data_IF_246935329427
#
_entry.id   IF_246935329427
#
_cell.length_a   1.000
_cell.length_b   1.000
_cell.length_c   1.000
_cell.angle_alpha   90.00
_cell.angle_beta   90.00
_cell.angle_gamma   90.00
#
_symmetry.space_group_name_H-M   'P 1'
#
loop_
_entity.id
_entity.type
_entity.pdbx_description
1 polymer ?
#
# COMPACT_ATOMS: atom_id res chain seq x y z
N UNK A 1 -24.75 -65.51 0.45
CA UNK A 1 -25.92 -64.88 0.27
C UNK A 1 -25.85 -63.49 1.80
N UNK A 2 -25.47 -62.47 1.44
CA UNK A 2 -26.25 -61.60 1.33
C UNK A 2 -25.21 -60.05 0.65
N UNK A 3 -26.14 -59.77 -0.46
CA UNK A 3 -25.27 -58.35 -0.93
C UNK A 3 -26.16 -56.97 -0.26
N UNK A 4 -25.36 -56.04 -0.29
CA UNK A 4 -26.06 -54.69 0.01
C UNK A 4 -25.11 -53.43 0.26
N UNK A 5 -24.21 -52.76 -0.74
CA UNK A 5 -24.38 -51.60 -1.02
C UNK A 5 -23.98 -50.55 0.19
N UNK A 6 -23.49 -49.21 -0.08
CA UNK A 6 -22.67 -48.91 -0.63
C UNK A 6 -22.31 -47.25 -0.56
N UNK A 7 -21.03 -47.03 -0.58
CA UNK A 7 -20.95 -44.98 -0.48
C UNK A 7 -20.00 -45.04 0.54
N UNK A 8 -18.95 -44.64 0.94
CA UNK A 8 -18.43 -43.28 1.49
C UNK A 8 -17.17 -43.12 0.81
N UNK A 9 -17.15 -42.15 -0.25
CA UNK A 9 -16.20 -41.48 -0.86
C UNK A 9 -15.72 -40.56 -0.32
N UNK A 10 -13.68 -40.30 -0.21
CA UNK A 10 -12.88 -39.41 -0.70
C UNK A 10 -13.63 -37.95 0.17
N UNK A 11 -13.20 -37.78 1.78
CA UNK A 11 -12.93 -36.43 2.04
C UNK A 11 -11.53 -36.58 2.87
N UNK A 12 -10.21 -36.93 2.24
CA UNK A 12 -8.96 -36.61 3.00
C UNK A 12 -8.09 -35.73 2.08
N UNK A 13 -8.36 -34.55 1.92
CA UNK A 13 -7.46 -33.77 0.84
C UNK A 13 -8.00 -32.56 1.24
N UNK A 14 -8.39 -31.62 2.04
CA UNK A 14 -8.59 -30.03 2.01
C UNK A 14 -8.16 -29.77 3.03
N UNK A 15 -7.43 -30.33 4.28
CA UNK A 15 -7.12 -29.40 4.95
C UNK A 15 -5.74 -28.80 5.31
N UNK A 16 -4.86 -28.89 4.60
CA UNK A 16 -3.40 -28.63 4.17
C UNK A 16 -3.55 -26.81 3.26
N UNK A 17 -4.69 -26.69 2.80
CA UNK A 17 -5.02 -25.31 2.47
C UNK A 17 -5.30 -23.89 3.40
N UNK A 18 -6.25 -24.60 4.48
CA UNK A 18 -6.57 -23.52 5.36
C UNK A 18 -5.16 -23.07 6.35
N UNK A 19 -4.59 -23.39 6.30
CA UNK A 19 -3.04 -22.82 7.72
C UNK A 19 -2.33 -21.82 7.03
N UNK A 20 -2.38 -21.67 5.65
CA UNK A 20 -2.03 -20.16 5.69
C UNK A 20 -2.32 -19.17 5.70
N UNK A 21 -3.35 -19.51 5.57
CA UNK A 21 -4.64 -18.22 5.68
C UNK A 21 -4.87 -17.81 7.05
N UNK A 22 -4.95 -18.75 7.87
CA UNK A 22 -5.12 -18.63 9.41
C UNK A 22 -4.27 -17.94 10.38
N UNK A 23 -3.26 -18.36 9.92
CA UNK A 23 -1.49 -17.24 10.27
C UNK A 23 -1.53 -16.11 10.20
N UNK A 24 -1.75 -15.36 9.15
CA UNK A 24 -1.60 -13.97 8.72
C UNK A 24 -3.23 -13.51 9.37
N UNK A 25 -4.24 -13.69 9.17
CA UNK A 25 -5.44 -13.38 9.76
C UNK A 25 -5.44 -13.01 11.82
N UNK A 26 -4.83 -14.50 11.92
CA UNK A 26 -4.33 -14.24 13.57
C UNK A 26 -3.88 -13.21 13.44
N UNK A 27 -2.86 -12.78 13.27
CA UNK A 27 -2.11 -11.50 13.52
C UNK A 27 -2.40 -10.23 13.29
N UNK A 28 -3.88 -9.94 12.21
CA UNK A 28 -4.15 -8.49 12.05
C UNK A 28 -5.30 -8.41 12.83
N UNK A 29 -5.73 -10.04 13.48
CA UNK A 29 -6.95 -9.50 14.81
C UNK A 29 -5.86 -9.60 15.94
N UNK A 30 -5.20 -9.49 16.09
CA UNK A 30 -4.15 -9.28 17.07
C UNK A 30 -3.93 -8.27 17.49
N UNK A 31 -3.40 -7.25 16.56
CA UNK A 31 -3.00 -5.89 16.52
C UNK A 31 -4.24 -4.96 16.78
N UNK A 32 -5.05 -5.19 16.02
CA UNK A 32 -6.82 -4.47 15.94
C UNK A 32 -7.29 -4.53 17.40
N UNK A 33 -7.07 -5.43 17.58
CA UNK A 33 -7.63 -6.35 19.61
C UNK A 33 -6.68 -5.11 20.21
N UNK A 34 -5.61 -4.54 19.98
CA UNK A 34 -5.07 -4.34 21.38
C UNK A 34 -5.23 -2.57 21.78
N UNK A 35 -4.87 -2.09 20.45
CA UNK A 35 -5.72 -0.24 20.09
C UNK A 35 -6.83 -0.14 19.84
N UNK A 36 -7.50 -0.81 19.32
CA UNK A 36 -9.46 0.05 19.07
C UNK A 36 -9.79 0.38 20.39
N UNK A 37 -10.29 1.47 19.97
CA UNK A 37 -11.32 2.27 21.12
C UNK A 37 -10.50 2.95 22.01
N UNK A 38 -8.79 2.65 22.31
CA UNK A 38 -7.73 3.57 22.84
C UNK A 38 -7.47 4.88 22.28
N UNK A 39 -7.31 5.76 23.27
CA UNK A 39 -7.02 7.35 22.98
C UNK A 39 -5.53 7.40 22.83
N UNK A 40 -5.44 8.21 21.71
CA UNK A 40 -4.13 8.52 21.55
C UNK A 40 -3.54 9.74 22.27
N UNK A 41 -2.65 10.03 23.30
CA UNK A 41 -2.43 11.31 23.45
C UNK A 41 -1.02 12.04 22.78
N UNK A 42 -1.86 13.28 22.45
CA UNK A 42 -0.67 14.09 21.85
C UNK A 42 0.08 15.02 22.29
N UNK A 43 1.20 15.69 22.20
CA UNK A 43 1.80 16.51 22.74
C UNK A 43 1.56 17.93 22.69
N UNK A 44 1.41 19.02 24.17
CA UNK A 44 0.84 19.73 23.52
C UNK A 44 1.41 20.89 22.68
N UNK A 45 2.49 20.87 22.73
CA UNK A 45 3.18 21.28 21.23
C UNK A 45 3.38 20.85 20.22
N UNK A 46 2.72 20.52 18.87
CA UNK A 46 2.94 19.89 18.01
C UNK A 46 3.48 20.69 17.19
N UNK A 47 4.67 21.08 16.14
CA UNK A 47 4.70 21.76 15.20
C UNK A 47 4.72 21.24 14.00
N UNK A 48 4.61 21.63 12.78
CA UNK A 48 3.89 21.08 11.59
C UNK A 48 4.83 21.71 10.95
N UNK A 49 5.59 21.14 10.06
CA UNK A 49 6.41 22.41 8.60
C UNK A 49 5.76 21.39 7.28
N UNK A 50 5.73 22.56 6.35
CA UNK A 50 6.07 21.87 5.16
C UNK A 50 7.41 22.08 4.18
N UNK A 51 7.37 20.97 3.66
CA UNK A 51 9.02 20.98 3.38
C UNK A 51 10.23 21.14 4.52
N UNK A 52 9.88 21.28 5.69
CA UNK A 52 10.64 21.89 7.03
C UNK A 52 11.29 22.98 6.40
N UNK A 53 10.55 24.15 5.59
CA UNK A 53 10.65 25.49 5.42
C UNK A 53 9.34 26.40 6.38
N UNK A 54 8.52 26.00 6.44
CA UNK A 54 7.03 26.78 6.77
C UNK A 54 6.63 26.30 7.75
N UNK A 55 6.26 27.08 9.33
CA UNK A 55 5.85 26.59 10.23
C UNK A 55 4.49 27.01 10.30
N UNK A 56 4.12 25.71 10.48
CA UNK A 56 2.10 26.36 10.69
C UNK A 56 1.69 25.19 12.23
N UNK A 57 1.03 26.14 12.27
CA UNK A 57 0.19 25.49 13.60
C UNK A 57 -0.80 24.93 13.14
N UNK A 58 -0.87 23.85 13.16
CA UNK A 58 -2.11 23.07 12.27
C UNK A 58 -3.06 22.75 13.98
N UNK A 59 -3.71 23.12 13.57
CA UNK A 59 -5.43 22.73 14.89
C UNK A 59 -6.20 21.35 14.18
N UNK A 60 -5.79 20.39 14.54
CA UNK A 60 -6.75 19.25 14.05
C UNK A 60 -7.36 18.47 14.97
N UNK A 61 -8.10 19.50 16.11
CA UNK A 61 -9.09 19.28 17.29
C UNK A 61 -10.36 19.72 16.06
N UNK A 62 -10.46 20.36 15.36
CA UNK A 62 -12.08 20.49 14.80
C UNK A 62 -12.51 19.71 14.07
N UNK A 63 -11.51 18.41 13.43
CA UNK A 63 -12.24 17.19 12.70
C UNK A 63 -12.79 16.03 13.20
N UNK A 64 -13.76 15.56 12.46
CA UNK A 64 -14.39 14.19 12.77
C UNK A 64 -13.56 12.89 13.10
N UNK A 65 -12.09 12.67 11.96
CA UNK A 65 -11.35 11.63 11.94
C UNK A 65 -10.22 12.67 11.69
N UNK A 66 -9.24 11.64 11.77
CA UNK A 66 -7.73 11.89 11.44
C UNK A 66 -6.82 10.77 11.52
N UNK A 67 -6.00 10.34 10.44
CA UNK A 67 -4.75 9.18 10.09
C UNK A 67 -3.22 10.17 11.14
N UNK A 68 -3.80 9.11 11.94
CA UNK A 68 -2.35 9.18 12.83
C UNK A 68 -1.31 8.67 11.66
N UNK A 69 -0.40 9.44 11.59
CA UNK A 69 1.31 8.11 10.79
C UNK A 69 2.58 8.65 12.15
N UNK A 70 2.68 7.80 12.56
CA UNK A 70 4.21 7.51 13.40
C UNK A 70 5.37 6.59 13.28
N UNK A 71 6.36 7.40 12.83
CA UNK A 71 7.39 6.80 12.51
C UNK A 71 8.58 7.04 13.01
N UNK A 72 9.33 6.03 13.47
CA UNK A 72 10.70 5.83 14.12
C UNK A 72 11.67 5.40 13.25
N UNK A 73 12.51 6.87 12.78
CA UNK A 73 13.10 6.40 11.27
C UNK A 73 14.77 6.16 11.56
N UNK A 74 15.04 5.61 12.73
CA UNK A 74 16.07 5.34 13.86
C UNK A 74 17.12 4.22 12.51
N UNK A 75 15.97 3.47 12.30
CA UNK A 75 16.27 1.75 11.35
C UNK A 75 17.04 2.58 9.86
N UNK A 76 15.74 3.04 9.27
CA UNK A 76 15.89 2.80 7.61
C UNK A 76 14.51 4.08 7.48
N UNK A 77 15.19 5.17 7.30
CA UNK A 77 14.41 6.48 7.04
C UNK A 77 13.64 6.26 5.84
N UNK A 78 13.99 5.86 4.97
CA UNK A 78 13.60 5.96 3.19
C UNK A 78 12.51 4.80 3.47
N UNK A 79 12.45 3.19 4.12
CA UNK A 79 11.80 2.25 4.05
C UNK A 79 10.53 2.53 5.13
N UNK A 80 11.02 3.71 6.05
CA UNK A 80 9.89 3.65 6.98
C UNK A 80 9.15 4.54 6.26
N UNK A 81 9.13 5.59 6.10
CA UNK A 81 8.76 6.94 5.84
C UNK A 81 8.02 6.27 4.28
N UNK A 82 8.45 6.06 3.18
CA UNK A 82 7.70 5.45 2.13
C UNK A 82 6.75 6.90 1.12
N UNK A 83 7.21 7.79 1.52
CA UNK A 83 6.10 9.25 1.49
C UNK A 83 5.54 8.77 -0.05
N UNK A 84 5.94 8.89 -1.17
CA UNK A 84 5.25 8.19 -2.32
C UNK A 84 3.91 7.27 -2.27
N UNK A 85 4.32 6.50 -1.39
CA UNK A 85 2.97 5.65 -1.40
C UNK A 85 1.47 6.17 -0.31
N UNK A 86 2.47 6.69 0.34
CA UNK A 86 1.17 7.85 1.29
C UNK A 86 0.65 8.75 0.55
N UNK A 87 1.38 9.13 -0.72
CA UNK A 87 0.81 10.13 -1.12
C UNK A 87 -0.68 9.64 -2.32
N UNK A 88 0.05 8.48 -2.97
CA UNK A 88 -1.25 7.18 -3.02
C UNK A 88 -2.51 7.21 -2.41
N UNK A 89 -2.60 6.59 -1.47
CA UNK A 89 -3.09 6.88 -0.46
C UNK A 89 -4.25 7.79 -0.01
N UNK A 90 -3.56 9.10 0.29
CA UNK A 90 -3.97 10.45 0.62
C UNK A 90 -5.13 10.73 -0.65
N UNK A 91 -5.00 10.27 -1.69
CA UNK A 91 -5.58 10.55 -2.96
C UNK A 91 -6.97 9.72 -3.04
N UNK A 92 -6.22 8.12 -2.45
CA UNK A 92 -7.98 7.43 -2.31
C UNK A 92 -9.18 8.26 -1.06
N UNK A 93 -8.14 8.69 -0.20
CA UNK A 93 -9.00 9.41 1.14
C UNK A 93 -9.94 10.30 0.83
N UNK A 94 -9.29 11.62 -0.46
CA UNK A 94 -9.88 12.52 -0.99
C UNK A 94 -10.56 12.69 -1.97
N UNK A 95 -10.98 11.00 -2.52
CA UNK A 95 -12.04 10.32 -3.49
C UNK A 95 -13.20 9.77 -2.78
N UNK A 96 -12.58 9.71 -1.23
CA UNK A 96 -13.78 8.50 -1.06
C UNK A 96 -14.52 9.58 -0.10
N UNK A 97 -14.06 10.80 0.06
CA UNK A 97 -15.36 11.53 1.02
C UNK A 97 -15.00 12.88 0.39
N UNK A 98 -15.72 13.66 0.52
CA UNK A 98 -15.81 15.14 0.69
C UNK A 98 -15.25 15.89 1.61
N UNK A 99 -15.58 15.30 2.89
CA UNK A 99 -14.35 15.56 4.29
C UNK A 99 -13.13 15.41 4.24
N UNK A 100 -12.63 16.62 5.07
CA UNK A 100 -11.31 16.88 4.74
C UNK A 100 -10.85 16.33 5.73
N UNK A 101 -10.37 15.23 5.57
CA UNK A 101 -9.30 13.84 6.57
C UNK A 101 -7.80 14.60 6.67
N UNK A 102 -7.14 14.83 8.13
CA UNK A 102 -6.10 15.55 8.56
C UNK A 102 -5.10 14.22 7.98
N UNK A 103 -4.12 14.37 7.34
CA UNK A 103 -3.09 13.07 7.80
C UNK A 103 -1.67 13.67 8.71
N UNK A 104 -1.73 13.21 9.99
CA UNK A 104 -0.85 13.84 10.83
C UNK A 104 0.49 12.83 10.83
N UNK A 105 1.48 13.21 10.65
CA UNK A 105 2.74 12.57 10.44
C UNK A 105 3.95 13.17 11.04
N UNK A 106 4.03 11.93 12.38
CA UNK A 106 4.72 12.78 13.27
C UNK A 106 6.08 11.72 13.07
N UNK A 107 6.94 12.08 12.78
CA UNK A 107 8.31 11.92 12.39
C UNK A 107 9.51 11.71 13.87
N UNK A 108 9.92 10.34 14.09
CA UNK A 108 11.34 10.73 15.34
C UNK A 108 12.47 10.63 13.94
N UNK A 109 13.14 11.68 13.62
CA UNK A 109 14.31 11.46 13.05
C UNK A 109 15.20 11.04 13.64
N UNK A 110 16.16 9.83 12.80
CA UNK A 110 17.59 9.57 13.33
C UNK A 110 18.28 10.89 12.61
N UNK A 111 18.33 11.60 11.60
CA UNK A 111 18.49 12.43 10.97
C UNK A 111 17.92 13.60 10.61
N UNK A 112 17.73 14.84 10.70
CA UNK A 112 17.00 15.95 10.65
C UNK A 112 17.47 16.35 8.45
N UNK A 113 18.72 16.55 8.43
CA UNK A 113 19.17 16.69 7.11
C UNK A 113 18.55 15.75 6.31
N UNK A 114 19.17 14.71 6.70
CA UNK A 114 18.39 13.37 5.42
C UNK A 114 17.23 13.29 5.34
N UNK A 115 16.15 13.71 6.68
CA UNK A 115 14.71 13.71 6.60
C UNK A 115 14.35 14.75 5.77
N UNK A 116 14.82 16.12 5.85
CA UNK A 116 15.04 17.38 4.54
C UNK A 116 15.13 16.85 3.59
N UNK A 117 16.00 16.14 3.12
CA UNK A 117 16.34 15.89 1.65
C UNK A 117 15.30 14.73 0.98
N UNK A 118 15.08 14.13 2.14
CA UNK A 118 14.19 12.91 1.39
C UNK A 118 12.65 13.59 1.52
N UNK A 119 12.36 14.32 2.38
CA UNK A 119 11.01 15.38 1.41
C UNK A 119 10.69 15.98 0.28
N UNK A 120 12.11 16.50 0.44
CA UNK A 120 12.14 18.09 -0.61
C UNK A 120 12.58 16.90 -2.21
N UNK A 121 13.14 15.58 -1.61
CA UNK A 121 13.32 15.15 -3.15
C UNK A 121 12.18 14.28 -3.82
N UNK A 122 11.51 13.96 -3.12
CA UNK A 122 10.10 13.79 -3.44
C UNK A 122 8.75 14.69 -3.36
N UNK A 123 9.31 15.64 -3.02
CA UNK A 123 8.53 16.82 -3.35
C UNK A 123 6.96 16.47 -2.27
N UNK A 124 6.97 16.14 -1.36
CA UNK A 124 6.54 15.73 -0.34
C UNK A 124 5.64 17.13 0.45
N UNK A 125 4.70 17.58 0.03
CA UNK A 125 4.02 18.99 0.35
C UNK A 125 3.08 19.18 1.32
N UNK A 126 3.39 18.27 2.21
CA UNK A 126 2.15 18.14 3.22
C UNK A 126 3.02 18.49 4.21
N UNK A 127 2.14 18.59 5.47
CA UNK A 127 2.90 18.87 6.88
C UNK A 127 3.27 17.89 7.72
N UNK A 128 4.15 17.80 8.07
CA UNK A 128 5.26 17.02 8.67
C UNK A 128 5.25 17.42 10.39
N UNK A 129 5.54 16.73 11.37
CA UNK A 129 5.34 17.19 12.81
C UNK A 129 7.22 15.94 13.16
N UNK A 130 8.00 17.11 12.45
CA UNK A 130 9.77 16.66 13.53
C UNK A 130 9.53 16.39 14.63
N UNK A 131 9.28 15.33 15.79
CA UNK A 131 9.11 14.90 16.57
C UNK A 131 10.51 14.61 17.11
N UNK A 132 11.86 15.34 17.33
CA UNK A 132 13.18 15.19 17.87
C UNK A 132 13.33 14.64 19.20
N UNK A 133 12.07 14.69 20.17
CA UNK A 133 12.21 14.68 21.40
C UNK A 133 11.68 12.91 21.43
N UNK A 134 11.52 12.18 20.51
CA UNK A 134 9.92 11.24 20.96
C UNK A 134 8.72 11.58 21.37
N UNK A 135 8.43 12.85 21.73
CA UNK A 135 6.69 12.83 22.74
C UNK A 135 5.70 12.40 22.30
N UNK A 136 5.51 11.83 21.24
CA UNK A 136 4.44 11.16 20.87
C UNK A 136 4.35 9.59 21.44
N UNK A 137 5.37 8.91 21.13
CA UNK A 137 5.87 7.83 21.20
C UNK A 137 6.27 7.51 23.19
N UNK A 138 6.14 8.41 23.70
CA UNK A 138 6.98 8.28 25.14
C UNK A 138 5.08 8.81 26.05
N UNK A 139 4.45 9.38 25.10
CA UNK A 139 3.15 9.33 25.50
C UNK A 139 2.26 8.06 25.19
N UNK A 140 2.20 7.33 24.21
CA UNK A 140 1.59 6.69 24.09
C UNK A 140 2.33 5.00 24.08
N UNK A 141 3.69 4.90 24.58
CA UNK A 141 4.03 3.67 24.76
C UNK A 141 3.97 2.79 23.18
N UNK A 142 4.63 3.24 22.09
CA UNK A 142 4.55 2.68 20.54
C UNK A 142 5.79 1.66 20.55
N UNK A 143 5.74 0.25 20.33
CA UNK A 143 6.41 -0.67 19.91
C UNK A 143 7.45 -0.58 18.73
N UNK A 144 6.44 -0.27 17.33
CA UNK A 144 7.23 0.18 16.54
C UNK A 144 6.56 2.06 16.11
N UNK A 145 6.41 1.92 14.79
CA UNK A 145 5.98 2.52 13.82
C UNK A 145 4.72 1.89 14.07
N UNK A 146 3.88 3.16 13.77
CA UNK A 146 1.96 2.51 13.95
C UNK A 146 1.58 3.53 12.66
N UNK A 147 -0.12 3.23 12.21
CA UNK A 147 -0.47 4.03 11.71
C UNK A 147 -2.13 3.99 12.66
N UNK A 148 -2.96 5.03 12.68
CA UNK A 148 -4.39 4.55 12.97
C UNK A 148 -5.37 5.86 12.25
N UNK A 149 -6.71 5.41 12.04
CA UNK A 149 -7.32 6.18 12.17
C UNK A 149 -7.93 6.49 13.48
N UNK A 150 -8.46 7.62 13.41
CA UNK A 150 -8.83 8.26 14.73
C UNK A 150 -10.06 9.11 14.76
N UNK A 151 -10.94 8.63 15.89
CA UNK A 151 -11.91 9.76 15.87
C UNK A 151 -11.90 10.99 16.24
N UNK A 152 -12.95 11.92 16.36
CA UNK A 152 -12.40 13.48 16.69
C UNK A 152 -12.10 13.35 18.33
N UNK A 153 -12.10 12.29 19.03
CA UNK A 153 -11.80 12.48 20.17
C UNK A 153 -10.10 11.87 20.15
N UNK A 154 -9.64 11.56 18.95
CA UNK A 154 -8.70 10.53 19.53
C UNK A 154 -8.25 9.30 19.39
N UNK A 155 -9.89 8.43 19.56
CA UNK A 155 -9.75 7.14 20.09
C UNK A 155 -9.09 6.24 18.73
N UNK A 156 -8.71 4.97 18.50
CA UNK A 156 -8.43 4.39 17.61
C UNK A 156 -9.73 4.05 16.98
N UNK A 157 -9.88 4.16 15.51
CA UNK A 157 -11.01 3.09 14.73
C UNK A 157 -10.38 2.22 13.69
N UNK A 158 -9.18 2.60 13.98
CA UNK A 158 -8.80 0.75 12.74
C UNK A 158 -7.07 1.19 13.30
N UNK A 159 -6.33 0.38 13.33
CA UNK A 159 -5.30 -0.14 13.24
C UNK A 159 -4.42 -0.68 12.44
N UNK A 160 -3.60 -0.14 12.34
CA UNK A 160 -2.73 -0.86 10.66
C UNK A 160 -2.14 0.11 9.46
N UNK A 161 -0.87 -0.26 9.02
CA UNK A 161 -0.70 0.39 7.83
C UNK A 161 -1.14 0.38 6.80
N UNK A 162 -1.86 1.17 6.35
CA UNK A 162 -2.79 1.26 4.79
C UNK A 162 -2.07 1.29 3.26
N UNK A 163 -0.78 1.54 3.60
CA UNK A 163 -0.28 1.41 2.38
C UNK A 163 0.72 -0.07 2.37
N UNK A 164 0.70 -0.69 3.63
CA UNK A 164 1.37 -1.88 2.96
C UNK A 164 0.37 -3.16 2.84
N UNK A 165 -0.90 -3.20 3.52
CA UNK A 165 -1.79 -3.62 3.72
C UNK A 165 -3.50 -3.19 3.47
N UNK A 166 -3.75 -3.85 2.29
CA UNK A 166 -4.96 -3.89 1.25
C UNK A 166 -6.32 -4.41 2.17
N UNK A 167 -6.02 -4.94 3.15
CA UNK A 167 -7.61 -5.41 3.64
C UNK A 167 -8.11 -4.14 4.53
N UNK A 168 -6.32 -3.55 5.56
CA UNK A 168 -6.74 -1.98 6.33
C UNK A 168 -6.95 -1.13 5.38
N UNK A 169 -6.42 -0.82 4.58
CA UNK A 169 -6.61 -0.09 3.39
C UNK A 169 -8.12 0.37 3.11
N UNK A 170 -8.72 -0.73 2.67
CA UNK A 170 -10.15 -1.33 2.24
C UNK A 170 -11.18 -0.67 4.13
N UNK A 171 -10.75 -1.02 4.89
CA UNK A 171 -11.05 -0.40 6.31
C UNK A 171 -11.46 0.97 6.53
N UNK A 172 -10.09 1.68 6.46
CA UNK A 172 -9.61 2.56 6.46
C UNK A 172 -10.72 4.06 6.17
N UNK A 173 -10.86 3.59 4.42
CA UNK A 173 -11.58 4.12 3.58
C UNK A 173 -13.59 3.76 3.76
N UNK A 174 -13.24 2.36 4.27
CA UNK A 174 -14.87 2.08 4.44
C UNK A 174 -15.35 3.31 5.42
N UNK A 175 -14.77 3.48 7.03
CA UNK A 175 -14.90 4.11 8.03
C UNK A 175 -15.32 5.75 7.91
N UNK A 176 -14.13 5.72 6.28
CA UNK A 176 -14.44 7.43 6.44
C UNK A 176 -15.10 8.04 5.93
N UNK A 177 -15.47 6.84 4.92
CA UNK A 177 -17.05 7.59 3.90
C UNK A 177 -18.13 7.17 4.34
N UNK A 178 -17.59 6.61 5.64
CA UNK A 178 -19.41 6.12 6.27
C UNK A 178 -20.46 5.16 5.62
N UNK A 179 -21.18 4.41 6.65
CA UNK A 179 -21.83 3.30 5.87
C UNK A 179 -22.54 4.32 4.60
N UNK A 180 -22.11 5.42 3.75
CA UNK A 180 -23.02 5.47 2.44
C UNK A 180 -21.75 5.77 1.27
N UNK A 181 -20.82 4.92 1.71
CA UNK A 181 -20.11 4.36 0.59
C UNK A 181 -19.48 3.17 0.46
N UNK A 182 -19.55 2.37 -0.57
CA UNK A 182 -19.31 1.15 -0.26
C UNK A 182 -20.24 -0.26 -0.55
N UNK A 183 -21.69 -0.15 -0.13
CA UNK A 183 -21.98 -1.12 -1.33
C UNK A 183 -21.44 -1.36 -2.34
N UNK A 184 -20.20 -2.61 -2.28
CA UNK A 184 -19.41 -2.55 -2.91
C UNK A 184 -18.39 -1.68 -3.44
N UNK A 185 -17.15 -1.90 -2.88
CA UNK A 185 -15.68 -1.15 -3.94
C UNK A 185 -16.10 -0.78 -5.15
N UNK A 186 -15.73 0.08 -5.63
CA UNK A 186 -15.90 0.48 -7.23
C UNK A 186 -14.99 0.27 -7.89
N UNK A 187 -15.37 -1.26 -8.04
CA UNK A 187 -15.15 -2.42 -8.48
C UNK A 187 -15.27 -1.98 -10.57
N UNK A 188 -14.18 -2.22 -11.11
CA UNK A 188 -14.00 -2.52 -12.78
C UNK A 188 -13.21 -4.00 -12.77
N UNK A 189 -13.95 -4.25 -14.09
CA UNK A 189 -13.23 -5.47 -14.55
C UNK A 189 -12.01 -5.34 -15.22
N UNK A 190 -10.81 -5.81 -15.25
CA UNK A 190 -10.06 -5.73 -16.74
C UNK A 190 -9.62 -6.90 -17.48
N UNK A 191 -9.06 -6.41 -18.14
CA UNK A 191 -8.80 -7.81 -19.24
C UNK A 191 -7.06 -7.31 -19.54
N UNK A 192 -6.13 -8.13 -19.72
CA UNK A 192 -4.99 -7.92 -20.24
C UNK A 192 -4.81 -9.13 -21.25
N UNK A 193 -4.08 -8.77 -22.54
CA UNK A 193 -4.06 -9.61 -23.80
C UNK A 193 -2.83 -10.71 -23.32
N UNK A 194 -1.41 -10.17 -22.61
CA UNK A 194 -0.69 -10.83 -22.33
C UNK A 194 0.44 -11.02 -21.09
N UNK A 195 0.23 -12.22 -20.39
CA UNK A 195 0.85 -12.13 -18.90
C UNK A 195 1.69 -12.67 -19.30
N UNK A 196 2.70 -12.92 -19.91
CA UNK A 196 4.27 -14.08 -20.13
C UNK A 196 4.68 -13.06 -21.33
N UNK A 197 5.81 -12.21 -20.64
CA UNK A 197 6.47 -11.61 -21.72
C UNK A 197 8.31 -12.62 -22.16
N UNK A 198 8.23 -13.38 -22.73
CA UNK A 198 9.70 -13.65 -23.21
C UNK A 198 10.84 -12.89 -23.98
N UNK A 199 11.78 -12.79 -23.22
CA UNK A 199 12.46 -11.46 -24.08
C UNK A 199 13.96 -12.17 -24.59
N UNK A 200 13.97 -13.56 -25.05
CA UNK A 200 15.12 -14.34 -25.49
C UNK A 200 16.09 -14.23 -24.89
N UNK A 201 16.92 -14.67 -25.42
CA UNK A 201 18.28 -14.65 -24.98
C UNK A 201 18.58 -12.97 -25.43
N UNK A 202 19.71 -12.27 -24.89
CA UNK A 202 19.97 -11.05 -24.64
C UNK A 202 21.85 -10.93 -23.57
N UNK A 203 22.22 -9.54 -24.03
CA UNK A 203 23.25 -9.65 -23.20
C UNK A 203 23.14 -8.77 -21.97
N UNK A 204 24.17 -8.73 -21.05
CA UNK A 204 23.75 -8.39 -19.78
C UNK A 204 23.70 -6.67 -20.06
N UNK A 205 24.48 -5.85 -20.90
CA UNK A 205 24.11 -4.64 -21.37
C UNK A 205 22.87 -3.95 -21.76
N UNK A 206 22.10 -4.67 -22.33
CA UNK A 206 20.96 -4.67 -22.69
C UNK A 206 19.99 -4.49 -22.29
N UNK A 207 19.17 -2.94 -21.94
CA UNK A 207 17.93 -2.60 -21.40
C UNK A 207 16.75 -3.15 -21.86
N UNK A 208 15.79 -3.82 -21.44
CA UNK A 208 14.74 -4.27 -22.20
C UNK A 208 13.37 -4.13 -21.61
N UNK A 209 12.36 -3.56 -22.48
CA UNK A 209 11.26 -2.72 -22.39
C UNK A 209 9.92 -3.65 -22.30
N UNK A 210 9.02 -3.55 -21.37
CA UNK A 210 8.19 -4.39 -21.72
C UNK A 210 6.78 -3.76 -21.13
N UNK A 211 6.14 -3.51 -22.17
CA UNK A 211 4.90 -2.69 -22.21
C UNK A 211 3.34 -3.36 -21.87
N UNK A 212 2.88 -3.67 -20.38
CA UNK A 212 1.60 -4.48 -20.01
C UNK A 212 0.59 -3.77 -20.20
N UNK A 213 -0.46 -3.80 -21.50
CA UNK A 213 -1.39 -2.78 -21.91
C UNK A 213 -2.68 -3.60 -21.31
N UNK A 214 -3.30 -3.42 -20.44
CA UNK A 214 -4.18 -3.31 -19.40
C UNK A 214 -5.79 -1.98 -19.93
N UNK A 215 -6.77 -3.52 -20.27
CA UNK A 215 -8.25 -2.70 -20.65
C UNK A 215 -8.99 -2.52 -19.51
N UNK A 216 -9.73 -1.66 -19.83
CA UNK A 216 -10.98 -1.37 -18.87
C UNK A 216 -12.07 -1.78 -19.27
N UNK A 217 -12.82 -3.11 -18.81
CA UNK A 217 -13.65 -3.92 -19.44
C UNK A 217 -15.04 -3.38 -18.82
N UNK A 218 -14.97 -2.77 -17.54
CA UNK A 218 -15.97 -2.56 -16.49
C UNK A 218 -17.21 -1.63 -16.96
N UNK A 219 -17.46 -0.73 -15.69
CA UNK A 219 -18.71 0.22 -16.07
C UNK A 219 -18.14 1.47 -15.00
N UNK A 220 -16.82 0.78 -14.31
CA UNK A 220 -16.13 1.68 -13.27
C UNK A 220 -14.95 2.32 -13.75
N UNK A 221 -14.70 3.35 -13.63
CA UNK A 221 -12.93 4.48 -14.12
C UNK A 221 -11.94 3.20 -13.40
N UNK A 222 -11.06 2.65 -14.18
CA UNK A 222 -10.05 2.06 -13.37
C UNK A 222 -8.68 2.63 -13.31
N UNK A 223 -8.31 2.10 -11.82
CA UNK A 223 -7.27 3.01 -11.36
C UNK A 223 -6.10 1.66 -11.09
N UNK A 224 -4.81 1.55 -11.00
CA UNK A 224 -3.66 1.10 -10.88
C UNK A 224 -3.36 1.60 -9.75
N UNK A 225 -3.42 0.64 -8.40
CA UNK A 225 -2.94 1.23 -7.18
C UNK A 225 -1.37 1.05 -7.17
N UNK A 226 -0.89 0.23 -7.60
CA UNK A 226 0.59 -0.77 -6.94
C UNK A 226 0.67 -1.67 -8.15
N UNK A 227 2.64 -1.65 -8.01
CA UNK A 227 3.02 -2.52 -9.02
C UNK A 227 3.80 -3.48 -8.54
N UNK A 228 3.79 -4.29 -8.08
CA UNK A 228 4.80 -4.84 -7.21
C UNK A 228 6.11 -5.66 -7.99
N UNK A 229 7.40 -5.82 -7.87
CA UNK A 229 7.96 -6.56 -8.25
C UNK A 229 8.66 -7.31 -7.30
N UNK A 230 9.13 -8.70 -8.18
CA UNK A 230 9.87 -9.65 -7.05
C UNK A 230 11.62 -9.69 -6.84
N UNK A 231 11.91 -8.56 -7.56
CA UNK A 231 13.35 -7.88 -7.68
C UNK A 231 13.23 -6.59 -7.55
N UNK A 232 14.48 -5.87 -7.54
CA UNK A 232 14.85 -4.18 -7.79
C UNK A 232 15.74 -4.22 -9.00
N UNK A 233 15.68 -5.40 -9.22
CA UNK A 233 16.27 -5.26 -11.25
C UNK A 233 15.22 -5.05 -12.00
N UNK A 234 13.89 -4.34 -11.56
CA UNK A 234 12.45 -4.66 -12.93
C UNK A 234 12.27 -2.92 -12.31
N UNK A 235 12.09 -2.04 -13.25
CA UNK A 235 11.44 -0.31 -12.54
C UNK A 235 10.20 -0.50 -13.72
N UNK A 236 9.14 0.14 -12.84
CA UNK A 236 7.67 -0.25 -13.55
C UNK A 236 7.05 1.49 -13.54
N UNK A 237 6.42 2.08 -14.90
CA UNK A 237 5.86 3.18 -14.44
C UNK A 237 4.61 3.34 -15.22
N UNK A 238 3.96 4.18 -15.03
CA UNK A 238 2.27 3.76 -15.60
C UNK A 238 1.13 5.27 -15.37
N UNK A 239 0.66 5.40 -16.47
CA UNK A 239 -0.02 6.78 -15.82
C UNK A 239 -0.97 6.28 -14.82
N UNK A 240 -1.14 7.38 -13.60
CA UNK A 240 -1.42 7.46 -12.71
C UNK A 240 -3.08 7.72 -12.21
N UNK A 241 -3.38 8.51 -13.93
CA UNK A 241 -4.96 9.10 -14.07
C UNK A 241 -5.75 7.33 -14.37
N UNK A 242 -7.05 8.17 -13.78
CA UNK A 242 -8.36 7.27 -13.66
C UNK A 242 -8.14 6.58 -15.23
N UNK A 243 -8.79 5.68 -15.63
CA UNK A 243 -8.83 5.43 -17.15
C UNK A 243 -10.30 4.49 -17.40
N UNK A 244 -11.19 5.55 -18.41
CA UNK A 244 -12.43 5.25 -18.22
C UNK A 244 -13.47 4.03 -19.28
N UNK A 245 -14.15 3.31 -19.01
CA UNK A 245 -14.90 2.27 -19.38
C UNK A 245 -14.18 1.95 -20.82
N UNK A 246 -13.62 1.30 -21.26
CA UNK A 246 -13.18 0.82 -22.69
C UNK A 246 -11.87 0.97 -23.25
N UNK A 247 -11.51 2.25 -22.12
CA UNK A 247 -9.61 2.34 -22.78
C UNK A 247 -8.96 1.45 -21.91
N UNK A 248 -7.65 1.96 -22.26
CA UNK A 248 -6.61 0.96 -21.90
C UNK A 248 -5.51 2.11 -20.99
N UNK A 249 -4.66 1.77 -20.07
CA UNK A 249 -3.46 1.65 -19.66
C UNK A 249 -2.51 1.12 -19.97
N UNK A 250 -1.20 1.41 -20.01
CA UNK A 250 -0.18 1.07 -20.31
C UNK A 250 0.75 0.85 -18.53
N UNK A 251 1.27 -0.33 -18.36
CA UNK A 251 2.68 -0.42 -17.54
C UNK A 251 3.50 -0.83 -17.97
N UNK A 252 4.47 0.47 -18.30
CA UNK A 252 5.85 -0.06 -18.78
C UNK A 252 6.53 -0.48 -17.86
N UNK A 253 7.59 -1.96 -17.52
CA UNK A 253 8.29 -2.52 -17.25
C UNK A 253 9.90 -2.35 -17.47
N UNK A 254 10.74 -1.84 -16.74
CA UNK A 254 12.12 -1.91 -17.60
C UNK A 254 12.76 -2.42 -16.86
N UNK A 255 13.56 -3.42 -17.34
CA UNK A 255 14.43 -4.82 -17.23
C UNK A 255 15.75 -4.45 -16.77
N UNK A 256 16.67 -4.07 -15.85
CA UNK A 256 18.09 -3.89 -15.85
C UNK A 256 18.76 -5.10 -15.22
N UNK A 257 19.61 -6.09 -16.27
CA UNK A 257 20.03 -7.03 -15.77
C UNK A 257 21.64 -6.97 -14.67
N UNK A 258 20.96 -7.53 -13.88
CA UNK A 258 22.42 -7.28 -12.65
C UNK A 258 23.29 -8.61 -12.92
N UNK A 259 22.67 -9.74 -13.27
CA UNK A 259 23.28 -11.16 -13.27
C UNK A 259 23.13 -11.81 -14.67
N UNK A 260 23.80 -12.65 -15.28
CA UNK A 260 23.70 -14.05 -16.23
C UNK A 260 23.08 -14.93 -15.70
N UNK A 261 22.37 -15.52 -16.60
CA UNK A 261 21.96 -16.88 -16.82
C UNK A 261 20.01 -16.82 -16.52
N UNK A 262 19.51 -17.93 -16.60
CA UNK A 262 17.84 -17.83 -16.93
C UNK A 262 17.22 -16.13 -16.13
N UNK A 263 16.24 -15.40 -16.45
CA UNK A 263 15.28 -14.63 -15.87
C UNK A 263 14.43 -15.16 -15.87
N UNK A 264 13.58 -15.07 -14.54
CA UNK A 264 12.34 -15.30 -14.14
C UNK A 264 12.02 -14.43 -12.95
N UNK A 265 10.69 -13.56 -13.53
CA UNK A 265 10.67 -12.64 -12.90
C UNK A 265 8.80 -12.36 -12.61
N UNK A 266 7.97 -11.82 -11.54
CA UNK A 266 7.02 -12.02 -10.96
C UNK A 266 6.64 -10.24 -10.58
N UNK A 267 6.03 -9.95 -11.31
CA UNK A 267 5.57 -8.62 -11.62
C UNK A 267 3.70 -8.16 -11.26
N UNK A 268 3.16 -7.89 -10.03
CA UNK A 268 2.03 -8.03 -9.67
C UNK A 268 1.22 -6.54 -9.77
N UNK A 269 0.42 -6.42 -10.46
CA UNK A 269 -0.26 -5.46 -10.70
C UNK A 269 -1.71 -5.24 -10.36
N UNK A 270 -2.24 -4.29 -8.97
CA UNK A 270 -3.25 -4.40 -8.03
C UNK A 270 -4.00 -2.91 -8.86
N UNK A 271 -5.36 -3.06 -8.36
CA UNK A 271 -6.09 -2.04 -8.90
C UNK A 271 -7.42 -2.08 -8.16
N UNK A 272 -8.35 -1.34 -8.80
CA UNK A 272 -9.81 -1.32 -8.16
C UNK A 272 -10.77 -2.32 -9.33
N UNK A 273 -9.77 -3.60 -8.97
CA UNK A 273 -10.03 -4.70 -9.76
C UNK A 273 -10.16 -6.12 -8.77
N UNK A 274 -10.70 -6.87 -8.74
CA UNK A 274 -10.94 -7.96 -8.11
C UNK A 274 -9.84 -8.97 -7.62
N UNK A 275 -8.80 -9.44 -8.61
CA UNK A 275 -7.77 -9.94 -8.75
C UNK A 275 -6.66 -9.40 -9.29
N UNK A 276 -5.28 -9.09 -8.39
CA UNK A 276 -4.17 -8.70 -9.29
C UNK A 276 -3.17 -9.34 -10.34
N UNK A 277 -3.56 -8.60 -11.44
CA UNK A 277 -2.56 -8.98 -12.39
C UNK A 277 -1.61 -9.58 -12.44
N UNK A 278 -0.95 -10.59 -12.64
CA UNK A 278 0.44 -11.27 -12.47
C UNK A 278 0.90 -11.31 -14.03
N UNK A 279 1.76 -11.01 -13.68
CA UNK A 279 2.82 -11.16 -15.32
C UNK A 279 4.04 -11.36 -15.06
N UNK A 280 4.45 -12.81 -15.65
CA UNK A 280 5.47 -12.98 -15.93
C UNK A 280 6.59 -13.10 -17.12
N UNK A 281 8.13 -12.30 -16.48
CA UNK A 281 9.05 -12.06 -17.19
C UNK A 281 10.23 -13.21 -17.50
N UNK A 282 10.26 -13.72 -18.44
CA UNK A 282 11.00 -14.33 -18.29
C UNK A 282 12.51 -14.00 -19.40
N UNK A 283 13.47 -15.31 -19.92
CA UNK A 283 14.87 -14.91 -20.76
C UNK A 283 15.71 -15.07 -20.30
N UNK A 284 17.10 -14.99 -21.09
CA UNK A 284 18.31 -15.59 -20.73
C UNK A 284 19.19 -14.58 -20.60
N UNK A 285 19.96 -14.39 -19.88
CA UNK A 285 21.09 -13.04 -19.94
C UNK A 285 22.65 -13.40 -20.36
N UNK A 286 22.97 -13.06 -21.37
CA UNK A 286 24.79 -13.49 -21.71
C UNK A 286 25.42 -12.47 -21.02
N UNK A 287 26.83 -13.38 -21.23
CA UNK A 287 27.79 -11.95 -20.97
C UNK A 287 28.28 -12.37 -22.66
N UNK A 288 28.08 -11.54 -23.38
CA UNK A 288 28.80 -11.55 -24.96
C UNK A 288 29.97 -10.88 -25.49
#
# INVERSE_FOLDING_TARGET
MMKIHRLTIIILGLSLFVACKQQNKKTVDAVLDRWYGKEILFPEKSVFTRLLTDTTIFDYSKFNMKILIYADTTECMGCKLQLNRWKEFMISVESATSDTIPFLFFIYPKDIEEMRYLIQSENFDYPVCVDSDDLLNKLNKFSSDVSFLLDENNHVIVAGNPILDLETRDLYIEKIAGKKAFNNPIKTTVNTEQTIFDLGTFDKTDIKEVFVKIRNTGNNPLVIFDVNTSCGCITTSFDKQPVNPGNNIVVKLKIIPNETGFLSKVVKISGNFDKPIVINVQGNITDL
#
